data_IF_813597599129
#
_entry.id   IF_813597599129
#
_cell.length_a   1.000
_cell.length_b   1.000
_cell.length_c   1.000
_cell.angle_alpha   90.00
_cell.angle_beta   90.00
_cell.angle_gamma   90.00
#
_symmetry.space_group_name_H-M   'P 1'
#
loop_
_entity.id
_entity.type
_entity.pdbx_description
1 polymer ?
#
# COMPACT_ATOMS: atom_id res chain seq x y z
N UNK A 1 1.76 74.79 0.79
CA UNK A 1 2.46 74.07 0.99
C UNK A 1 1.85 72.20 0.61
N UNK A 2 2.04 71.52 -0.69
CA UNK A 2 1.61 70.86 -0.94
C UNK A 2 1.58 69.47 -0.27
N UNK A 3 0.80 68.57 0.26
CA UNK A 3 1.44 67.65 0.77
C UNK A 3 0.86 66.36 -0.07
N UNK A 4 2.44 66.22 -0.48
CA UNK A 4 2.61 64.93 -1.43
C UNK A 4 1.43 63.30 -0.34
N UNK A 5 0.91 62.74 -0.81
CA UNK A 5 0.12 61.36 -0.36
C UNK A 5 0.84 60.79 -1.09
N UNK A 6 1.97 59.75 -0.50
CA UNK A 6 2.69 58.59 -1.26
C UNK A 6 2.02 57.34 -0.66
N UNK A 7 1.03 56.84 -1.78
CA UNK A 7 0.45 55.81 -2.19
C UNK A 7 1.48 54.59 -1.66
N UNK A 8 1.94 53.87 -0.88
CA UNK A 8 2.40 52.86 -0.93
C UNK A 8 1.69 51.72 -1.31
N UNK A 9 2.08 51.01 -2.53
CA UNK A 9 1.48 50.16 -3.01
C UNK A 9 2.12 48.47 -1.95
N UNK A 10 0.80 48.27 -1.09
CA UNK A 10 1.49 46.97 -0.76
C UNK A 10 1.28 45.45 -1.44
N UNK A 11 2.03 45.40 -2.77
CA UNK A 11 1.79 44.23 -3.42
C UNK A 11 1.61 42.89 -2.37
N UNK A 12 1.15 42.22 -1.98
CA UNK A 12 0.50 41.05 -1.39
C UNK A 12 0.78 40.12 -2.30
N UNK A 13 1.93 39.38 -2.07
CA UNK A 13 2.84 38.42 -2.75
C UNK A 13 1.53 37.77 -2.36
N UNK A 14 0.49 36.93 -2.77
CA UNK A 14 -0.20 35.42 -2.45
C UNK A 14 0.53 34.53 -3.09
N UNK A 15 1.95 34.23 -1.74
CA UNK A 15 2.70 32.52 -1.87
C UNK A 15 1.57 31.85 -2.12
N UNK A 16 2.16 31.29 -3.32
CA UNK A 16 1.44 30.45 -4.05
C UNK A 16 2.00 29.09 -2.99
N UNK A 17 0.96 28.53 -2.33
CA UNK A 17 1.69 27.39 -1.76
C UNK A 17 2.13 25.91 -2.72
N UNK A 18 3.04 25.85 -2.68
CA UNK A 18 3.68 24.27 -3.75
C UNK A 18 3.03 23.55 -2.99
N UNK A 19 2.15 22.50 -3.54
CA UNK A 19 2.36 20.93 -2.80
C UNK A 19 2.97 20.33 -3.93
N UNK A 20 4.39 20.27 -2.95
CA UNK A 20 4.64 18.60 -3.47
C UNK A 20 4.08 17.41 -3.56
N UNK A 21 3.98 16.79 -4.21
CA UNK A 21 3.40 15.39 -4.16
C UNK A 21 4.25 14.28 -4.15
N UNK A 22 4.38 12.83 -4.10
CA UNK A 22 5.18 11.73 -4.21
C UNK A 22 5.35 11.90 -6.00
N UNK A 23 6.55 12.21 -6.00
CA UNK A 23 6.85 12.13 -7.64
C UNK A 23 8.43 10.82 -7.35
N UNK A 24 7.80 9.84 -7.96
CA UNK A 24 8.18 8.66 -8.19
C UNK A 24 8.28 8.07 -9.45
N UNK A 25 7.71 8.85 -10.50
CA UNK A 25 7.78 8.33 -11.93
C UNK A 25 6.97 7.38 -12.06
N UNK A 26 5.75 6.82 -11.56
CA UNK A 26 5.20 5.85 -11.39
C UNK A 26 3.47 6.45 -11.42
N UNK A 27 2.79 5.26 -11.91
CA UNK A 27 1.49 5.82 -11.66
C UNK A 27 0.44 6.68 -12.98
N UNK A 28 1.48 7.38 -14.05
CA UNK A 28 1.39 7.96 -15.35
C UNK A 28 0.34 7.82 -16.16
N UNK A 29 0.01 6.39 -15.73
CA UNK A 29 -1.48 6.20 -16.30
C UNK A 29 -2.21 5.33 -15.05
N UNK A 30 -3.53 5.53 -14.76
CA UNK A 30 -4.16 4.46 -14.08
C UNK A 30 -3.55 3.04 -13.79
N UNK A 31 -3.01 2.23 -12.67
CA UNK A 31 -2.34 1.52 -12.54
C UNK A 31 -3.60 0.23 -13.01
N UNK A 32 -3.24 -0.54 -14.01
CA UNK A 32 -4.44 -2.37 -13.94
C UNK A 32 -4.14 -3.46 -13.40
N UNK A 33 -4.60 -4.10 -12.94
CA UNK A 33 -4.45 -4.92 -12.09
C UNK A 33 -5.34 -5.90 -11.91
N UNK A 34 -5.62 -6.35 -10.45
CA UNK A 34 -6.57 -7.54 -10.00
C UNK A 34 -6.17 -7.50 -8.30
N UNK A 35 -6.97 -7.93 -7.30
CA UNK A 35 -6.65 -7.39 -5.89
C UNK A 35 -7.66 -8.38 -5.25
N UNK A 36 -7.72 -9.32 -4.68
CA UNK A 36 -8.51 -10.41 -3.92
C UNK A 36 -9.95 -9.90 -3.33
N UNK A 37 -10.14 -8.86 -2.59
CA UNK A 37 -10.76 -8.49 -1.78
C UNK A 37 -12.24 -8.52 -1.99
N UNK A 38 -12.80 -7.80 -2.83
CA UNK A 38 -14.17 -7.81 -3.02
C UNK A 38 -14.28 -9.12 -3.14
N UNK A 39 -14.05 -10.15 -4.17
CA UNK A 39 -14.49 -11.32 -4.72
C UNK A 39 -14.36 -12.25 -3.40
N UNK A 40 -13.17 -12.48 -2.55
CA UNK A 40 -12.20 -13.31 -1.84
C UNK A 40 -12.36 -12.79 -0.43
N UNK A 41 -12.37 -11.34 0.02
CA UNK A 41 -12.65 -11.06 1.25
C UNK A 41 -11.02 -11.35 2.09
N UNK A 42 -11.64 -12.29 3.49
CA UNK A 42 -10.88 -12.68 4.58
C UNK A 42 -10.77 -13.68 4.43
N UNK A 43 -11.04 -14.51 3.72
CA UNK A 43 -11.05 -16.50 3.65
C UNK A 43 -9.86 -16.82 4.07
N UNK A 44 -9.71 -17.23 5.31
CA UNK A 44 -8.39 -17.81 5.91
C UNK A 44 -8.28 -19.12 6.45
N UNK A 45 -9.80 -19.47 6.50
CA UNK A 45 -9.91 -21.04 5.92
C UNK A 45 -9.35 -21.98 4.96
N UNK A 46 -8.08 -22.15 5.10
CA UNK A 46 -7.38 -23.13 3.87
C UNK A 46 -8.00 -24.64 3.79
N UNK A 47 -8.64 -25.04 4.80
CA UNK A 47 -8.83 -26.67 5.13
C UNK A 47 -10.47 -26.70 4.08
N UNK A 48 -11.24 -25.50 4.59
CA UNK A 48 -12.50 -25.29 3.94
C UNK A 48 -12.50 -24.94 2.57
N UNK A 49 -11.52 -23.58 2.12
CA UNK A 49 -11.68 -23.46 1.08
C UNK A 49 -10.39 -23.37 0.46
N UNK A 50 -9.64 -24.49 0.17
CA UNK A 50 -8.72 -24.54 -0.16
C UNK A 50 -7.96 -24.03 -1.14
N UNK A 51 -9.20 -23.67 -2.08
CA UNK A 51 -8.88 -22.54 -3.36
C UNK A 51 -9.06 -21.21 -3.35
N UNK A 52 -9.78 -20.90 -2.53
CA UNK A 52 -10.42 -19.43 -2.49
C UNK A 52 -9.58 -18.78 -1.51
N UNK A 53 -9.28 -19.41 -0.37
CA UNK A 53 -8.79 -18.99 0.79
C UNK A 53 -7.37 -18.01 0.12
N UNK A 54 -7.34 -16.43 0.98
CA UNK A 54 -5.59 -15.52 0.77
C UNK A 54 -4.92 -16.46 0.97
N UNK A 55 -3.76 -16.88 -0.06
CA UNK A 55 -2.76 -17.83 0.38
C UNK A 55 -1.92 -17.80 -0.98
N UNK A 56 -0.78 -18.09 -0.85
CA UNK A 56 0.14 -18.45 -1.92
C UNK A 56 -0.18 -19.01 -3.39
N UNK A 57 -0.94 -20.22 -3.14
CA UNK A 57 -1.54 -20.83 -3.99
C UNK A 57 -2.70 -20.06 -4.84
N UNK A 58 -3.63 -19.17 -4.09
CA UNK A 58 -4.85 -18.16 -4.91
C UNK A 58 -3.45 -17.53 -5.66
N UNK A 59 -2.67 -16.63 -5.38
CA UNK A 59 -1.80 -15.94 -5.80
C UNK A 59 -1.16 -16.31 -7.07
N UNK A 60 0.07 -17.66 -6.88
CA UNK A 60 0.21 -18.27 -8.33
C UNK A 60 -0.93 -18.75 -9.18
N UNK A 61 -2.10 -19.25 -9.05
CA UNK A 61 -3.17 -19.26 -9.48
C UNK A 61 -3.51 -18.18 -10.46
N UNK A 62 -3.93 -17.00 -9.88
CA UNK A 62 -3.84 -16.01 -10.40
C UNK A 62 -2.95 -15.20 -11.46
N UNK A 63 -2.03 -15.44 -11.03
CA UNK A 63 -0.74 -14.61 -11.74
C UNK A 63 -0.78 -16.10 -13.30
N UNK A 64 -1.14 -17.23 -12.87
CA UNK A 64 -1.26 -17.70 -14.31
C UNK A 64 -1.75 -17.50 -15.27
N UNK A 65 -3.12 -16.73 -14.76
CA UNK A 65 -4.67 -16.84 -15.53
C UNK A 65 -4.44 -15.62 -15.88
N UNK A 66 -4.19 -14.62 -15.21
CA UNK A 66 -3.30 -13.31 -15.92
C UNK A 66 -3.01 -13.38 -17.01
N UNK A 67 -1.73 -14.31 -17.13
CA UNK A 67 -0.66 -14.23 -18.37
C UNK A 67 -1.62 -14.99 -19.21
N UNK A 68 -2.10 -16.43 -19.00
CA UNK A 68 -2.45 -17.73 -20.15
C UNK A 68 -3.81 -17.31 -20.56
N UNK A 69 -4.71 -16.37 -19.76
CA UNK A 69 -6.19 -16.03 -20.43
C UNK A 69 -5.97 -14.50 -20.99
N UNK A 70 -4.67 -13.58 -21.29
CA UNK A 70 -4.20 -12.62 -22.12
C UNK A 70 -4.98 -11.16 -21.44
N UNK A 71 -5.30 -11.28 -19.90
CA UNK A 71 -5.14 -9.66 -18.90
C UNK A 71 -3.84 -8.89 -19.25
N UNK A 72 -3.10 -9.49 -18.77
CA UNK A 72 -1.27 -9.06 -19.17
C UNK A 72 -1.18 -8.63 -20.51
N UNK A 73 -1.31 -9.29 -21.43
CA UNK A 73 -1.46 -8.67 -22.91
C UNK A 73 -2.14 -7.43 -23.07
N UNK A 74 -3.57 -7.10 -22.59
CA UNK A 74 -4.48 -6.19 -22.32
C UNK A 74 -3.80 -5.18 -21.51
N UNK A 75 -3.24 -5.29 -20.48
CA UNK A 75 -2.51 -4.22 -19.63
C UNK A 75 -2.68 -4.19 -18.08
N UNK A 76 -3.28 -5.57 -17.86
CA UNK A 76 -3.22 -5.97 -15.97
C UNK A 76 -2.05 -6.35 -15.80
N UNK A 77 -1.26 -6.06 -15.62
CA UNK A 77 0.47 -6.12 -14.69
C UNK A 77 0.16 -5.98 -12.94
N UNK A 78 -0.93 -5.44 -12.30
CA UNK A 78 -0.40 -5.58 -11.04
C UNK A 78 -1.13 -6.82 -10.45
N UNK A 79 -0.68 -7.28 -9.64
CA UNK A 79 -0.92 -8.59 -8.67
C UNK A 79 -1.23 -8.25 -7.43
N UNK A 80 -2.27 -7.53 -7.03
CA UNK A 80 -2.08 -7.20 -5.45
C UNK A 80 -2.77 -7.88 -4.23
N UNK A 81 -1.90 -8.26 -3.53
CA UNK A 81 -2.57 -8.92 -1.79
C UNK A 81 -3.14 -7.95 -1.49
N UNK A 82 -4.47 -8.02 -0.85
CA UNK A 82 -5.02 -7.24 0.22
C UNK A 82 -5.12 -7.50 1.80
N UNK A 83 -5.99 -7.34 2.69
CA UNK A 83 -5.76 -7.53 3.86
C UNK A 83 -5.86 -8.97 4.22
N UNK A 84 -5.38 -9.75 5.41
CA UNK A 84 -5.26 -11.11 5.91
C UNK A 84 -4.14 -12.06 5.21
N UNK A 85 -3.25 -11.34 5.13
CA UNK A 85 -2.18 -12.11 4.34
C UNK A 85 -0.98 -12.79 5.48
N UNK A 86 -1.29 -11.76 6.49
CA UNK A 86 0.41 -12.10 7.97
C UNK A 86 -0.59 -12.54 8.81
N UNK A 87 0.41 -12.88 10.10
CA UNK A 87 -0.02 -13.66 11.04
C UNK A 87 -0.39 -12.50 12.02
N UNK A 88 -1.02 -13.00 12.85
CA UNK A 88 -1.50 -11.83 13.99
C UNK A 88 -0.35 -11.02 14.90
N UNK A 89 0.70 -11.31 14.58
CA UNK A 89 1.69 -10.85 15.70
C UNK A 89 3.58 -10.66 14.35
N UNK A 90 4.21 -9.80 14.80
CA UNK A 90 5.30 -9.33 13.81
C UNK A 90 6.70 -10.58 14.83
N UNK A 91 7.26 -10.49 14.00
CA UNK A 91 8.43 -11.36 14.51
C UNK A 91 9.23 -10.58 15.61
N UNK A 92 9.41 -11.45 16.89
CA UNK A 92 9.79 -11.11 18.02
C UNK A 92 10.85 -10.66 18.34
N UNK A 93 11.97 -11.00 17.39
CA UNK A 93 13.50 -10.29 17.53
C UNK A 93 13.54 -8.91 16.60
N UNK A 94 12.85 -9.07 15.44
CA UNK A 94 13.00 -8.23 14.11
C UNK A 94 11.96 -7.36 14.03
N UNK A 95 10.99 -7.58 14.68
CA UNK A 95 9.49 -6.78 14.40
C UNK A 95 9.08 -6.96 12.93
N UNK A 96 9.65 -7.31 11.83
CA UNK A 96 9.28 -7.49 10.65
C UNK A 96 7.70 -8.47 10.92
N UNK A 97 7.04 -7.42 9.83
CA UNK A 97 5.54 -8.23 9.01
C UNK A 97 6.21 -9.76 9.21
N UNK A 98 5.25 -10.73 9.74
CA UNK A 98 5.10 -12.34 9.27
C UNK A 98 4.42 -12.51 8.05
N UNK A 99 4.69 -13.35 6.82
CA UNK A 99 3.42 -13.93 5.88
C UNK A 99 3.16 -15.13 6.89
N UNK A 100 1.38 -14.96 6.68
CA UNK A 100 0.90 -16.65 7.50
C UNK A 100 1.65 -17.73 6.66
N UNK A 101 2.22 -18.26 7.38
CA UNK A 101 3.32 -19.48 7.30
C UNK A 101 2.89 -20.69 6.46
N UNK A 102 1.22 -20.67 7.16
CA UNK A 102 0.72 -21.85 6.64
C UNK A 102 0.01 -21.72 5.77
N UNK A 103 -0.10 -20.30 4.87
CA UNK A 103 -0.72 -19.64 3.85
C UNK A 103 0.14 -19.40 2.60
N UNK A 104 0.99 -19.04 3.18
CA UNK A 104 2.47 -18.68 2.20
C UNK A 104 3.56 -19.16 2.79
N UNK A 105 4.21 -20.57 2.30
CA UNK A 105 4.93 -21.33 3.05
C UNK A 105 6.62 -20.91 2.57
N UNK A 106 6.23 -20.25 1.84
CA UNK A 106 7.83 -19.84 0.60
C UNK A 106 8.06 -18.44 0.96
N UNK A 107 7.43 -17.86 1.74
CA UNK A 107 7.42 -16.09 1.98
C UNK A 107 6.85 -15.47 1.26
N UNK A 108 7.00 -14.10 1.04
CA UNK A 108 6.57 -12.85 0.59
C UNK A 108 7.20 -12.94 -0.65
N UNK A 109 9.07 -12.92 -0.37
CA UNK A 109 9.71 -12.39 -1.33
C UNK A 109 10.12 -13.59 -3.14
N UNK A 110 9.78 -14.87 -2.27
CA UNK A 110 9.37 -15.98 -3.25
C UNK A 110 8.33 -15.71 -4.28
N UNK A 111 7.30 -15.64 -3.39
CA UNK A 111 6.11 -15.22 -4.29
C UNK A 111 6.26 -13.87 -5.06
N UNK A 112 7.01 -12.53 -4.82
CA UNK A 112 7.21 -11.83 -5.73
C UNK A 112 7.84 -12.07 -6.63
N UNK A 113 8.92 -12.42 -6.50
CA UNK A 113 9.51 -13.37 -7.63
C UNK A 113 8.87 -14.41 -8.88
N UNK A 114 8.63 -14.85 -8.35
CA UNK A 114 7.11 -15.86 -9.16
C UNK A 114 6.12 -14.78 -9.58
N UNK A 115 5.95 -13.95 -9.40
CA UNK A 115 4.96 -12.84 -9.85
C UNK A 115 5.60 -12.07 -11.25
N UNK A 116 7.53 -11.93 -10.51
CA UNK A 116 8.09 -11.14 -11.58
C UNK A 116 8.65 -11.61 -12.35
N UNK A 117 8.92 -12.99 -12.99
CA UNK A 117 9.02 -14.18 -13.40
C UNK A 117 8.00 -14.33 -14.75
N UNK A 118 6.59 -13.92 -14.05
CA UNK A 118 5.98 -13.81 -15.10
C UNK A 118 5.14 -12.43 -15.97
N UNK A 119 5.99 -11.68 -16.01
CA UNK A 119 5.57 -10.28 -16.16
C UNK A 119 4.89 -9.11 -15.25
N UNK A 120 4.32 -9.89 -14.84
CA UNK A 120 3.37 -8.88 -13.30
C UNK A 120 4.54 -8.36 -12.76
N UNK A 121 3.80 -7.49 -11.76
CA UNK A 121 4.34 -6.93 -10.53
C UNK A 121 3.29 -6.94 -9.30
N UNK A 122 4.10 -6.92 -8.18
CA UNK A 122 3.72 -7.91 -7.07
C UNK A 122 3.29 -6.34 -6.41
N UNK A 123 1.73 -6.64 -6.01
CA UNK A 123 1.48 -5.67 -4.87
C UNK A 123 0.81 -5.98 -3.42
N UNK A 124 1.19 -5.56 -2.38
CA UNK A 124 0.59 -5.46 -1.13
C UNK A 124 -0.13 -4.53 -0.12
N UNK A 125 -0.97 -5.25 0.57
CA UNK A 125 -1.72 -4.32 1.53
C UNK A 125 -0.88 -4.30 2.94
N UNK A 126 -1.23 -2.81 2.90
CA UNK A 126 -1.17 -2.90 4.61
C UNK A 126 -2.05 -1.23 5.32
N UNK A 127 -2.21 -1.11 6.43
CA UNK A 127 -2.72 -0.39 6.98
C UNK A 127 -1.81 0.61 8.08
N UNK A 128 -2.59 1.94 7.96
CA UNK A 128 -1.38 2.93 9.05
C UNK A 128 -1.58 2.73 10.44
N UNK A 129 -2.50 2.19 10.77
CA UNK A 129 -2.92 2.51 12.15
C UNK A 129 -2.53 1.31 13.16
N UNK A 130 -3.14 0.76 14.28
CA UNK A 130 -2.21 0.03 15.16
C UNK A 130 -2.35 -1.75 14.50
N UNK A 131 -3.82 -1.70 13.89
CA UNK A 131 -4.08 -3.21 13.69
C UNK A 131 -4.18 -2.89 11.92
N UNK A 132 -4.70 -3.70 10.97
CA UNK A 132 -5.46 -4.13 9.60
C UNK A 132 -7.08 -4.06 10.08
N UNK A 133 -7.61 -3.56 9.11
CA UNK A 133 -9.09 -3.59 9.54
C UNK A 133 -10.24 -4.47 9.77
N UNK A 134 -9.47 -5.68 8.81
CA UNK A 134 -9.60 -7.13 9.17
C UNK A 134 -9.47 -8.11 10.63
N UNK A 135 -8.44 -6.98 11.38
CA UNK A 135 -8.06 -7.58 12.77
C UNK A 135 -7.19 -8.45 12.51
N UNK A 136 -6.85 -9.42 11.46
CA UNK A 136 -5.95 -10.41 10.96
C UNK A 136 -4.23 -9.82 11.43
N UNK A 137 -3.54 -9.03 11.44
CA UNK A 137 -2.65 -8.49 12.02
C UNK A 137 -2.24 -7.34 12.03
N UNK A 138 -1.13 -6.96 12.36
CA UNK A 138 -0.27 -5.69 12.93
C UNK A 138 -0.77 -4.48 11.95
N UNK A 139 -0.97 -3.29 12.61
CA UNK A 139 -0.42 -2.58 11.25
C UNK A 139 0.74 -1.60 11.52
N UNK A 140 0.75 -0.59 10.79
CA UNK A 140 1.90 -0.09 10.56
C UNK A 140 2.64 0.73 11.62
N UNK A 141 1.79 1.53 12.63
CA UNK A 141 1.77 1.95 13.59
C UNK A 141 3.05 1.92 14.49
N UNK A 142 4.35 3.26 14.55
CA UNK A 142 5.71 2.66 15.11
C UNK A 142 6.62 2.26 13.99
N UNK A 143 6.04 1.59 12.78
CA UNK A 143 6.73 0.73 12.20
C UNK A 143 7.18 1.20 10.89
N UNK A 144 6.76 2.23 10.34
CA UNK A 144 6.70 2.68 8.84
C UNK A 144 8.15 2.39 7.79
N UNK A 145 9.12 3.39 8.59
CA UNK A 145 10.37 2.53 8.06
C UNK A 145 10.90 1.02 8.02
N UNK A 146 10.52 0.04 9.10
CA UNK A 146 10.50 -0.96 8.96
C UNK A 146 9.78 -1.82 8.04
N UNK A 147 8.70 -1.64 8.12
CA UNK A 147 7.66 -2.25 6.75
C UNK A 147 7.87 -1.76 5.55
N UNK A 148 7.93 -0.19 5.42
CA UNK A 148 8.86 -0.04 3.90
C UNK A 148 10.04 -0.66 3.36
N UNK A 149 10.70 -1.43 4.24
CA UNK A 149 12.14 -1.51 3.74
C UNK A 149 11.72 -2.82 3.96
N UNK A 150 10.87 -3.64 4.53
CA UNK A 150 10.40 -5.00 4.59
C UNK A 150 9.86 -5.58 3.36
N UNK A 151 8.98 -4.48 2.47
CA UNK A 151 8.16 -4.49 1.49
C UNK A 151 9.49 -4.33 0.67
N UNK A 152 10.21 -3.25 0.21
CA UNK A 152 11.37 -3.45 -0.66
C UNK A 152 12.21 -4.50 -1.10
N UNK A 153 12.56 -4.90 0.43
CA UNK A 153 13.51 -6.56 0.52
C UNK A 153 12.72 -7.72 -0.34
N UNK A 154 10.99 -7.51 0.17
CA UNK A 154 10.74 -8.53 -1.04
C UNK A 154 10.32 -8.36 -2.16
N UNK A 155 10.24 -7.34 -2.68
CA UNK A 155 10.32 -6.58 -4.13
C UNK A 155 9.26 -6.09 -4.15
N UNK A 156 8.08 -5.67 -3.56
CA UNK A 156 6.98 -5.23 -3.42
C UNK A 156 7.07 -4.19 -4.46
N UNK A 157 5.77 -3.92 -5.57
CA UNK A 157 5.72 -2.56 -6.61
C UNK A 157 4.74 -1.86 -5.96
N UNK A 158 3.67 -2.46 -5.54
CA UNK A 158 2.28 -1.63 -5.14
C UNK A 158 1.95 -1.88 -3.78
N UNK A 159 2.23 -0.70 -2.64
CA UNK A 159 1.09 -0.61 -1.50
C UNK A 159 0.21 -0.30 -1.41
N UNK A 160 -0.84 -0.74 -1.36
CA UNK A 160 -2.30 -0.10 -0.82
C UNK A 160 -2.18 -0.03 0.78
N UNK A 161 -2.27 0.87 1.23
CA UNK A 161 -2.07 1.58 2.82
C UNK A 161 -4.10 2.16 3.40
N UNK A 162 -4.10 1.34 3.59
CA UNK A 162 -5.84 1.79 4.40
C UNK A 162 -5.29 2.39 6.12
N UNK A 163 -6.55 3.21 6.56
CA UNK A 163 -6.37 3.56 7.53
C UNK A 163 -7.23 3.23 8.84
N UNK A 164 -7.56 2.03 9.27
CA UNK A 164 -8.46 1.58 9.83
C UNK A 164 -7.90 1.71 11.26
N UNK A 165 -8.15 1.98 12.53
CA UNK A 165 -7.57 2.07 13.96
C UNK A 165 -6.52 3.23 14.02
N UNK A 166 -6.76 4.40 13.15
CA UNK A 166 -5.71 5.34 13.08
C UNK A 166 -6.52 6.75 13.59
N UNK A 167 -6.29 7.69 14.47
CA UNK A 167 -6.80 8.91 14.67
C UNK A 167 -6.70 9.88 13.40
N UNK A 168 -7.75 10.81 13.50
CA UNK A 168 -7.35 11.93 12.55
C UNK A 168 -6.05 12.43 11.99
N UNK A 169 -5.39 12.96 13.51
CA UNK A 169 -4.26 13.63 13.47
C UNK A 169 -3.14 12.42 13.04
N UNK A 170 -3.18 11.39 13.48
CA UNK A 170 -2.31 10.06 12.51
C UNK A 170 -2.54 10.02 11.24
N UNK A 171 -3.90 10.02 10.65
CA UNK A 171 -3.67 9.87 9.52
C UNK A 171 -2.72 11.15 8.74
N UNK A 172 -3.39 12.29 9.07
CA UNK A 172 -2.72 13.28 8.68
C UNK A 172 -0.94 13.09 8.60
N UNK A 173 -0.56 12.68 10.19
CA UNK A 173 0.95 12.78 9.76
C UNK A 173 1.56 11.77 9.10
N UNK A 174 0.79 10.23 9.37
CA UNK A 174 1.35 8.94 8.92
C UNK A 174 0.80 8.21 7.38
N UNK A 175 0.07 9.25 6.57
CA UNK A 175 0.34 8.80 4.68
C UNK A 175 1.43 9.77 4.42
N UNK A 176 1.86 10.45 4.85
CA UNK A 176 3.14 11.29 4.37
C UNK A 176 4.76 10.79 5.29
N UNK A 177 4.14 10.49 6.43
CA UNK A 177 5.47 9.76 6.76
C UNK A 177 5.98 8.08 6.08
N UNK A 178 4.85 7.38 5.62
CA UNK A 178 4.69 6.56 5.37
C UNK A 178 5.53 6.39 3.72
N UNK A 179 4.67 7.09 3.20
CA UNK A 179 5.30 7.68 1.68
C UNK A 179 6.69 8.02 1.83
N UNK A 180 7.10 8.92 2.65
CA UNK A 180 8.77 9.12 2.69
C UNK A 180 9.18 7.84 3.22
N UNK A 181 8.91 6.80 3.97
CA UNK A 181 9.98 5.66 4.15
C UNK A 181 10.07 4.80 3.08
N UNK A 182 8.36 4.75 2.31
CA UNK A 182 8.86 3.83 0.98
C UNK A 182 9.84 4.79 0.12
N UNK A 183 9.61 6.04 -0.46
CA UNK A 183 11.13 6.43 -1.14
C UNK A 183 12.31 6.47 -0.54
N UNK A 184 12.95 6.26 0.75
CA UNK A 184 13.60 6.17 1.35
C UNK A 184 14.31 4.91 0.72
N UNK A 185 13.47 4.04 0.47
CA UNK A 185 14.12 2.26 0.39
C UNK A 185 14.56 2.26 -0.57
N UNK A 186 14.72 3.50 -1.78
CA UNK A 186 15.25 3.26 -3.10
C UNK A 186 14.78 2.32 -4.40
N UNK A 187 13.29 1.92 -3.80
CA UNK A 187 12.93 1.16 -4.59
C UNK A 187 11.56 1.76 -5.11
N UNK A 188 11.30 2.32 -6.28
CA UNK A 188 9.70 2.48 -6.79
C UNK A 188 8.64 1.46 -6.44
N UNK A 189 7.78 2.62 -6.06
CA UNK A 189 6.44 1.67 -4.90
C UNK A 189 5.31 2.59 -5.47
N UNK A 190 4.30 1.66 -6.41
CA UNK A 190 3.13 2.83 -6.78
C UNK A 190 2.47 2.93 -5.08
N UNK A 191 1.83 3.85 -4.57
CA UNK A 191 1.64 4.00 -3.26
C UNK A 191 -0.14 4.80 -3.30
N UNK A 192 -1.01 3.52 -2.84
CA UNK A 192 -2.05 3.65 -3.23
C UNK A 192 -2.89 4.21 -1.72
N UNK A 193 -2.96 5.72 -1.41
CA UNK A 193 -3.51 5.59 0.30
C UNK A 193 -4.95 5.69 0.03
N UNK A 194 -5.70 5.21 1.44
CA UNK A 194 -7.40 4.97 1.58
C UNK A 194 -7.53 6.60 2.43
N UNK A 195 -6.31 7.35 2.82
CA UNK A 195 -6.59 8.69 3.29
C UNK A 195 -7.70 9.62 3.38
N UNK A 196 -8.55 10.04 2.09
CA UNK A 196 -9.60 11.07 2.02
C UNK A 196 -10.81 9.99 2.86
N UNK A 197 -10.82 8.59 2.22
CA UNK A 197 -11.83 8.15 2.41
C UNK A 197 -12.33 8.09 4.28
N UNK A 198 -11.08 8.22 4.82
CA UNK A 198 -11.53 8.18 6.41
C UNK A 198 -11.55 9.48 6.96
N UNK A 199 -10.82 10.02 6.74
CA UNK A 199 -11.33 11.74 6.48
C UNK A 199 -12.76 12.55 6.46
N UNK A 200 -13.31 11.46 5.33
CA UNK A 200 -14.92 11.82 5.15
C UNK A 200 -16.06 11.07 6.38
N UNK A 201 -15.34 9.90 6.89
CA UNK A 201 -15.81 9.49 8.05
C UNK A 201 -16.06 10.04 8.89
N UNK A 202 -14.95 10.93 9.48
CA UNK A 202 -14.47 11.64 11.13
C UNK A 202 -15.17 12.92 11.04
N UNK A 203 -15.91 13.90 10.16
CA UNK A 203 -16.63 14.76 10.00
C UNK A 203 -17.85 14.93 9.96
N UNK A 204 -18.73 13.58 10.80
CA UNK A 204 -19.96 13.58 10.91
C UNK A 204 -20.08 13.47 12.58
#
# INVERSE_FOLDING_TARGET
>A
MPLSLLFLFICDCVGTHIVNGLENGLARKPPMGWMPFERFRCVTDCSRFPKDCISERLMRRTANLLVSEGYAAAGYRYLIIDDCWMEASRDKATHELLPSEDRFPSGMRDLGNYIHNKGLLFGIYHDLGEKTCMFHGPGAARHFNLDAQTFANWGVDYVKMDGCFASEIELDRGYPEFGRALNKTGRPMVYSCSWPFYKAQTSN
#
